data_IF_258387864773
#
_entry.id   IF_258387864773
#
_cell.length_a   1.000
_cell.length_b   1.000
_cell.length_c   1.000
_cell.angle_alpha   90.00
_cell.angle_beta   90.00
_cell.angle_gamma   90.00
#
_symmetry.space_group_name_H-M   'P 1'
#
loop_
_entity.id
_entity.type
_entity.pdbx_description
1 polymer ?
#
# COMPACT_ATOMS: atom_id res chain seq x y z
N UNK A 1 4.42 -18.02 4.30
CA UNK A 1 3.59 -17.05 3.59
C UNK A 1 3.64 -18.03 1.84
N UNK A 2 1.98 -17.77 1.79
CA UNK A 2 1.97 -18.36 0.03
C UNK A 2 1.40 -17.55 -0.87
N UNK A 3 2.33 -17.27 -1.83
CA UNK A 3 2.23 -16.40 -2.76
C UNK A 3 0.84 -16.53 -3.59
N UNK A 4 0.64 -15.05 -3.97
CA UNK A 4 -1.10 -15.06 -4.95
C UNK A 4 -0.87 -14.56 -6.27
N UNK A 5 -1.24 -15.32 -7.34
CA UNK A 5 -0.81 -14.63 -8.44
C UNK A 5 -1.68 -13.39 -8.96
N UNK A 6 -1.34 -13.10 -9.61
CA UNK A 6 -1.66 -11.67 -10.10
C UNK A 6 -3.14 -11.43 -10.99
N UNK A 7 -3.10 -12.35 -11.50
CA UNK A 7 -4.83 -12.80 -11.81
C UNK A 7 -5.44 -13.12 -10.88
N UNK A 8 -5.55 -13.35 -9.86
CA UNK A 8 -6.54 -13.54 -8.67
C UNK A 8 -6.94 -12.20 -8.04
N UNK A 9 -6.30 -11.35 -8.76
CA UNK A 9 -6.78 -9.82 -7.44
C UNK A 9 -7.67 -9.51 -8.81
N UNK A 10 -8.60 -8.40 -8.25
CA UNK A 10 -9.61 -7.58 -8.99
C UNK A 10 -9.58 -5.55 -8.61
N UNK A 11 -9.10 -5.34 -10.42
CA UNK A 11 -8.99 -4.29 -9.80
C UNK A 11 -9.87 -2.67 -9.40
N UNK A 12 -9.55 -2.21 -7.81
CA UNK A 12 -9.99 -0.95 -7.62
C UNK A 12 -9.73 0.20 -8.93
N UNK A 13 -9.84 0.76 -9.79
CA UNK A 13 -9.65 1.66 -10.17
C UNK A 13 -8.32 1.02 -10.95
N UNK A 14 -9.04 0.28 -12.51
CA UNK A 14 -8.01 -0.20 -13.12
C UNK A 14 -6.65 1.09 -13.48
N UNK A 15 -5.52 1.12 -13.88
CA UNK A 15 -4.50 1.66 -14.11
C UNK A 15 -4.46 1.99 -15.84
N UNK A 16 -3.51 2.70 -16.05
CA UNK A 16 -3.46 3.15 -17.44
C UNK A 16 -2.60 1.66 -18.55
N UNK A 17 -1.90 0.76 -17.40
CA UNK A 17 -1.46 -0.02 -18.01
C UNK A 17 -1.19 -1.47 -16.37
N UNK A 18 -1.51 -2.14 -16.78
CA UNK A 18 -1.00 -3.60 -15.35
C UNK A 18 -0.46 -4.67 -16.92
N UNK A 19 1.03 -4.45 -16.88
CA UNK A 19 1.56 -5.80 -17.35
C UNK A 19 2.16 -7.20 -16.33
N UNK A 20 1.66 -8.29 -16.32
CA UNK A 20 2.32 -9.96 -16.02
C UNK A 20 3.72 -10.16 -16.83
N UNK A 21 4.63 -10.01 -16.07
CA UNK A 21 5.66 -10.24 -17.38
C UNK A 21 6.58 -11.15 -16.05
N UNK A 22 7.61 -11.89 -16.40
CA UNK A 22 8.67 -12.80 -15.51
C UNK A 22 8.00 -12.84 -14.05
N UNK A 23 7.03 -13.23 -13.92
CA UNK A 23 6.68 -13.20 -12.35
C UNK A 23 6.29 -11.53 -11.48
N UNK A 24 6.46 -10.97 -12.27
CA UNK A 24 6.28 -9.40 -11.81
C UNK A 24 4.79 -8.73 -12.73
N UNK A 25 4.42 -7.66 -11.76
CA UNK A 25 3.54 -6.87 -11.97
C UNK A 25 3.93 -5.24 -12.42
N UNK A 26 3.68 -4.95 -13.49
CA UNK A 26 4.41 -3.52 -14.01
C UNK A 26 3.15 -2.76 -13.99
N UNK A 27 2.93 -1.59 -13.18
CA UNK A 27 2.02 -0.89 -13.29
C UNK A 27 1.98 0.83 -13.55
N UNK A 28 1.60 1.19 -14.81
CA UNK A 28 1.24 2.33 -15.13
C UNK A 28 0.38 3.10 -14.48
N UNK A 29 0.74 3.62 -13.63
CA UNK A 29 -0.75 4.79 -13.19
C UNK A 29 -1.13 6.00 -13.91
N UNK A 30 -2.11 6.05 -13.50
CA UNK A 30 -3.27 7.35 -13.74
C UNK A 30 -2.64 8.29 -13.73
N UNK A 31 -2.36 9.80 -14.09
CA UNK A 31 -2.04 10.73 -14.16
C UNK A 31 -3.57 11.87 -13.23
N UNK A 32 -2.99 11.93 -11.59
CA UNK A 32 -3.65 12.48 -10.50
C UNK A 32 -4.52 11.27 -10.04
N UNK A 33 -4.13 10.48 -10.09
CA UNK A 33 -4.71 9.10 -8.99
C UNK A 33 -4.15 9.43 -7.81
N UNK A 34 -4.95 8.80 -6.45
CA UNK A 34 -4.89 9.12 -5.06
C UNK A 34 -5.51 8.76 -4.74
N UNK A 35 -5.16 8.23 -3.19
CA UNK A 35 -6.38 8.10 -1.81
C UNK A 35 -6.44 9.25 -0.77
N UNK A 36 -7.58 10.00 -0.78
CA UNK A 36 -7.07 11.24 0.50
C UNK A 36 -8.61 11.44 0.61
N UNK A 37 -9.04 11.34 2.13
CA UNK A 37 -10.08 12.23 2.58
C UNK A 37 -9.95 13.07 3.39
N UNK A 38 -10.36 14.88 3.01
CA UNK A 38 -10.91 15.51 3.75
C UNK A 38 -9.88 16.35 4.61
N UNK A 39 -9.09 15.82 5.58
CA UNK A 39 -7.82 16.06 6.61
C UNK A 39 -6.87 16.89 5.66
N UNK A 40 -6.88 18.38 6.34
CA UNK A 40 -6.35 19.13 5.83
C UNK A 40 -6.44 20.03 4.28
N UNK A 41 -7.09 19.18 3.55
CA UNK A 41 -7.08 19.96 2.14
C UNK A 41 -8.50 20.34 1.63
N UNK A 42 -9.59 19.32 2.63
CA UNK A 42 -11.05 19.31 2.15
C UNK A 42 -11.72 18.87 0.76
N UNK A 43 -10.57 18.09 0.07
CA UNK A 43 -10.94 17.47 -0.94
C UNK A 43 -11.13 15.82 -0.84
N UNK A 44 -11.78 14.79 -1.85
CA UNK A 44 -11.79 13.41 -1.66
C UNK A 44 -11.26 12.97 -3.17
N UNK A 45 -10.37 11.80 -3.07
CA UNK A 45 -9.55 11.20 -3.40
C UNK A 45 -9.99 10.12 -3.81
N UNK A 46 -10.43 8.90 -4.48
CA UNK A 46 -10.54 8.08 -4.44
C UNK A 46 -9.89 6.82 -5.58
N UNK A 47 -9.46 7.74 -6.13
CA UNK A 47 -8.84 7.35 -8.07
C UNK A 47 -7.32 6.32 -8.05
N UNK A 48 -6.75 6.08 -6.75
CA UNK A 48 -5.44 5.16 -6.94
C UNK A 48 -5.66 3.83 -7.13
N UNK A 49 -4.98 3.12 -7.82
CA UNK A 49 -4.93 1.95 -8.26
C UNK A 49 -4.30 0.82 -6.84
N UNK A 50 -5.65 0.19 -7.06
CA UNK A 50 -5.74 -1.16 -5.96
C UNK A 50 -5.90 -2.64 -6.67
N UNK A 51 -5.12 -3.54 -6.64
CA UNK A 51 -5.05 -4.88 -7.16
C UNK A 51 -5.66 -5.93 -5.66
N UNK A 52 -6.84 -6.03 -5.26
CA UNK A 52 -7.25 -6.42 -4.46
C UNK A 52 -8.02 -7.90 -4.32
N UNK A 53 -7.76 -9.06 -3.28
CA UNK A 53 -8.05 -10.25 -2.98
C UNK A 53 -9.04 -9.96 -1.10
N UNK A 54 -9.53 -10.56 -1.45
CA UNK A 54 -10.46 -10.92 0.24
C UNK A 54 -8.82 -11.24 1.44
N UNK A 55 -9.12 -10.62 2.33
CA UNK A 55 -8.17 -10.41 3.29
C UNK A 55 -9.28 -10.80 5.05
N UNK A 56 -9.17 -11.79 5.53
CA UNK A 56 -9.94 -12.24 5.95
C UNK A 56 -9.41 -11.95 7.66
N UNK A 57 -10.08 -12.05 8.59
CA UNK A 57 -8.88 -11.82 10.13
C UNK A 57 -8.28 -13.07 10.20
N UNK A 58 -7.30 -12.40 11.23
CA UNK A 58 -6.31 -13.41 11.72
C UNK A 58 -5.72 -13.60 10.56
N UNK A 59 -5.18 -12.54 9.49
CA UNK A 59 -4.51 -12.85 8.49
C UNK A 59 -3.52 -11.83 8.01
N UNK A 60 -2.18 -11.99 7.54
CA UNK A 60 -1.41 -11.03 6.86
C UNK A 60 -1.32 -11.04 5.51
N UNK A 61 -0.83 -9.78 5.17
CA UNK A 61 -0.34 -10.19 3.82
C UNK A 61 0.97 -9.09 3.13
N UNK A 62 1.92 -9.68 2.20
CA UNK A 62 2.89 -9.00 1.72
C UNK A 62 2.60 -8.73 0.55
N UNK A 63 3.45 -6.98 0.62
CA UNK A 63 3.43 -7.05 -1.01
C UNK A 63 4.93 -6.70 -0.92
N UNK A 64 5.71 -6.64 -2.10
CA UNK A 64 7.41 -6.28 -2.58
C UNK A 64 7.17 -5.53 -3.86
N UNK A 65 7.74 -4.24 -3.73
CA UNK A 65 8.05 -3.63 -4.79
C UNK A 65 9.41 -3.04 -5.01
N UNK A 66 9.93 -2.61 -6.30
CA UNK A 66 11.22 -1.91 -6.31
C UNK A 66 10.72 -0.42 -6.34
N UNK A 67 11.44 0.41 -5.42
CA UNK A 67 11.69 1.88 -5.23
C UNK A 67 12.24 2.33 -5.65
N UNK A 68 11.85 3.23 -6.98
CA UNK A 68 12.86 3.54 -8.31
C UNK A 68 11.62 5.17 -8.45
N UNK A 69 10.95 5.18 -8.22
CA UNK A 69 10.28 6.65 -8.35
C UNK A 69 10.57 7.88 -7.80
N UNK A 70 10.61 8.70 -7.79
CA UNK A 70 11.18 10.55 -7.30
C UNK A 70 9.92 11.43 -7.46
N UNK A 71 8.94 11.24 -8.19
CA UNK A 71 8.06 12.67 -8.73
C UNK A 71 7.26 12.71 -7.32
N UNK A 72 6.98 14.10 -7.15
CA UNK A 72 6.23 14.22 -5.42
C UNK A 72 4.90 13.47 -5.44
N UNK A 73 4.78 13.21 -4.28
CA UNK A 73 3.48 11.89 -3.87
C UNK A 73 3.32 10.84 -4.56
N UNK A 74 4.07 10.34 -5.90
CA UNK A 74 4.19 8.90 -6.15
C UNK A 74 4.46 7.86 -5.11
N UNK A 75 3.67 7.14 -5.52
CA UNK A 75 3.66 5.84 -3.95
C UNK A 75 3.24 4.56 -4.21
N UNK A 76 3.68 3.65 -4.00
CA UNK A 76 3.73 2.26 -3.63
C UNK A 76 3.54 1.78 -2.41
N UNK A 77 2.75 0.78 -2.39
CA UNK A 77 2.99 -0.51 -0.95
C UNK A 77 1.55 -1.12 -1.01
N UNK A 78 0.87 -1.44 0.05
CA UNK A 78 0.24 -2.36 0.69
C UNK A 78 -1.53 -1.29 0.92
N UNK A 79 -2.68 -1.61 0.53
CA UNK A 79 -3.50 -1.23 0.97
C UNK A 79 -4.68 -2.23 1.18
N UNK A 80 -5.37 -1.89 2.43
CA UNK A 80 -6.44 -2.65 3.36
C UNK A 80 -7.35 -2.21 2.98
N UNK A 81 -8.50 -1.93 2.53
CA UNK A 81 -9.56 -1.55 1.97
C UNK A 81 -11.29 -2.49 2.25
N UNK A 82 -11.76 -1.45 2.67
CA UNK A 82 -13.55 -2.06 3.08
C UNK A 82 -14.28 -1.22 1.95
N UNK A 83 -14.31 0.25 2.37
CA UNK A 83 -15.10 0.89 1.67
C UNK A 83 -14.52 2.10 1.14
N UNK A 84 -14.92 3.22 0.33
CA UNK A 84 -14.25 4.58 0.16
C UNK A 84 -13.88 5.38 1.45
N UNK A 85 -14.63 5.56 2.70
CA UNK A 85 -14.44 5.74 4.10
C UNK A 85 -13.61 5.08 4.90
N UNK A 86 -13.26 3.71 4.47
CA UNK A 86 -12.71 2.55 5.52
C UNK A 86 -11.74 1.54 4.73
N UNK A 87 -10.31 2.46 5.14
CA UNK A 87 -9.27 1.65 4.27
C UNK A 87 -7.73 2.37 5.10
N UNK A 88 -6.78 1.58 4.73
CA UNK A 88 -5.13 1.91 4.81
C UNK A 88 -4.18 1.46 4.01
N UNK A 89 -4.00 2.97 3.95
CA UNK A 89 -2.70 2.45 2.83
C UNK A 89 -1.29 2.88 3.47
N UNK A 90 -0.35 1.67 2.95
CA UNK A 90 1.20 2.01 3.71
C UNK A 90 1.86 1.52 2.80
N UNK A 91 3.13 2.16 2.86
CA UNK A 91 4.65 1.66 1.26
C UNK A 91 5.29 3.08 1.98
N UNK A 92 5.66 3.35 0.29
CA UNK A 92 6.65 4.51 0.70
C UNK A 92 6.02 5.63 -0.09
N UNK A 93 6.22 6.60 -0.17
CA UNK A 93 6.01 7.86 -0.66
C UNK A 93 6.83 8.94 -1.32
N UNK A 94 7.52 9.34 -2.26
CA UNK A 94 7.89 10.27 -2.27
C UNK A 94 7.61 11.73 -2.17
N UNK A 95 7.76 12.45 -1.14
CA UNK A 95 7.63 13.45 -0.26
C UNK A 95 8.71 14.60 0.25
N UNK A 96 8.89 15.57 -0.62
CA UNK A 96 9.64 16.77 0.11
C UNK A 96 11.12 16.59 -0.52
N UNK A 97 10.96 15.76 -1.23
CA UNK A 97 12.58 15.24 -2.46
C UNK A 97 12.98 13.97 -1.32
N UNK A 98 12.70 13.13 -0.63
CA UNK A 98 12.98 11.84 -0.35
C UNK A 98 12.09 10.92 -0.33
N UNK A 99 12.05 9.82 -0.69
CA UNK A 99 11.57 8.49 -0.21
C UNK A 99 11.22 8.60 1.30
N UNK A 100 9.97 8.33 1.25
CA UNK A 100 9.25 8.12 3.31
C UNK A 100 8.34 7.07 2.77
N UNK A 101 8.88 6.30 4.28
CA UNK A 101 7.95 5.52 4.32
C UNK A 101 6.73 5.74 5.42
N UNK A 102 5.81 5.10 5.61
CA UNK A 102 4.45 5.64 6.65
C UNK A 102 2.82 4.74 6.13
N UNK A 103 1.92 5.56 6.37
CA UNK A 103 0.48 4.85 6.39
C UNK A 103 -0.13 5.91 6.55
N UNK A 104 -1.41 5.89 5.38
CA UNK A 104 -2.74 6.82 5.61
C UNK A 104 -3.44 5.66 6.50
N UNK A 105 -4.21 6.16 7.50
CA UNK A 105 -5.52 5.44 7.42
C UNK A 105 -6.52 6.00 7.78
N UNK A 106 -7.75 5.96 7.23
CA UNK A 106 -8.78 6.24 7.00
C UNK A 106 -9.53 5.99 7.44
N UNK A 107 -10.74 6.29 8.34
CA UNK A 107 -12.19 6.35 9.19
C UNK A 107 -12.79 7.64 9.07
N UNK A 108 -13.37 7.85 7.96
CA UNK A 108 -14.12 8.92 7.29
C UNK A 108 -12.91 9.93 6.81
N UNK A 109 -12.35 10.20 7.41
CA UNK A 109 -11.59 11.43 7.47
C UNK A 109 -9.74 10.70 7.62
N UNK A 110 -8.98 11.19 6.56
CA UNK A 110 -7.46 10.82 6.11
C UNK A 110 -6.59 10.99 7.69
N UNK A 111 -5.60 10.25 7.82
CA UNK A 111 -4.35 10.58 9.04
C UNK A 111 -3.17 10.03 8.43
N UNK A 112 -2.33 10.88 8.53
CA UNK A 112 -0.92 10.52 7.92
C UNK A 112 -0.01 10.96 9.03
N UNK A 113 1.05 9.53 8.44
CA UNK A 113 2.32 9.73 8.87
C UNK A 113 3.35 9.00 8.07
N UNK A 114 4.58 9.93 8.41
CA UNK A 114 5.90 9.60 7.19
C UNK A 114 6.80 9.53 8.22
N UNK A 115 8.05 8.78 7.52
CA UNK A 115 9.37 8.67 7.94
C UNK A 115 10.28 8.69 7.17
N UNK A 116 11.25 9.75 6.85
CA UNK A 116 12.52 9.54 5.68
C UNK A 116 13.24 8.56 5.41
N UNK A 117 13.09 7.56 4.63
CA UNK A 117 14.15 6.19 4.25
C UNK A 117 14.97 6.77 3.01
N UNK A 118 16.11 7.66 3.20
CA UNK A 118 16.33 7.55 1.56
C UNK A 118 17.61 6.61 1.01
N UNK A 119 17.74 6.06 2.09
CA UNK A 119 19.01 4.83 1.80
C UNK A 119 17.86 3.59 1.18
N UNK A 120 17.12 3.60 0.97
CA UNK A 120 16.13 2.51 0.38
C UNK A 120 15.60 2.97 -1.34
N UNK A 121 16.46 3.78 -1.58
CA UNK A 121 16.03 4.11 -3.45
C UNK A 121 17.01 3.15 -3.64
N UNK A 122 16.06 2.84 -5.03
CA UNK A 122 16.63 1.84 -5.92
C UNK A 122 16.56 0.12 -5.63
N UNK A 123 15.96 0.36 -4.71
CA UNK A 123 16.43 -1.07 -3.36
C UNK A 123 14.21 -1.81 -3.43
N UNK A 124 14.66 -2.95 -3.04
CA UNK A 124 13.18 -3.85 -2.92
C UNK A 124 12.64 -3.61 -1.55
N UNK A 125 11.02 -2.89 -1.46
CA UNK A 125 10.80 -2.94 -0.12
C UNK A 125 9.60 -3.61 0.12
N UNK A 126 9.38 -4.66 0.88
CA UNK A 126 8.69 -5.50 1.42
C UNK A 126 7.33 -4.56 2.24
N UNK A 127 6.16 -4.39 2.17
CA UNK A 127 5.18 -4.00 3.09
C UNK A 127 4.32 -4.81 3.94
N UNK A 128 3.93 -5.18 5.19
CA UNK A 128 3.11 -6.19 4.88
C UNK A 128 2.25 -5.60 6.49
N UNK A 129 1.17 -6.36 6.00
CA UNK A 129 -0.02 -5.72 6.79
C UNK A 129 -0.63 -6.93 7.37
N UNK A 130 -0.94 -6.82 8.62
CA UNK A 130 -0.80 -7.71 9.96
C UNK A 130 -2.49 -7.62 10.19
N UNK A 131 -3.57 -8.27 10.42
CA UNK A 131 -4.67 -8.20 10.52
C UNK A 131 -5.25 -9.07 11.85
N UNK A 132 -5.34 -8.69 12.98
CA UNK A 132 -6.02 -9.38 14.36
C UNK A 132 -6.85 -8.76 15.22
N UNK A 133 -8.15 -8.61 15.56
CA UNK A 133 -8.76 -8.50 16.24
C UNK A 133 -9.59 -7.54 15.60
N UNK A 134 -9.46 -6.11 16.49
CA UNK A 134 -9.43 -5.03 16.04
C UNK A 134 -8.25 -4.23 15.77
N UNK A 135 -7.57 -4.39 15.16
CA UNK A 135 -5.60 -3.62 14.65
C UNK A 135 -5.61 -4.17 13.49
N UNK A 136 -4.94 -3.40 13.02
CA UNK A 136 -3.80 -3.74 11.73
C UNK A 136 -2.40 -3.09 11.95
N UNK A 137 -1.71 -4.14 11.89
CA UNK A 137 -0.26 -3.71 12.06
C UNK A 137 0.63 -3.88 10.80
N UNK A 138 1.06 -2.46 10.36
CA UNK A 138 1.96 -2.38 9.20
C UNK A 138 3.53 -2.45 9.82
N UNK A 139 4.15 -3.14 8.39
CA UNK A 139 5.25 -3.43 9.06
C UNK A 139 6.38 -3.01 7.97
N UNK A 140 7.42 -2.45 7.57
CA UNK A 140 8.66 -2.13 6.19
C UNK A 140 9.47 -2.85 6.11
N UNK A 141 9.76 -3.47 5.47
CA UNK A 141 11.59 -4.04 5.33
C UNK A 141 12.14 -3.42 3.66
N UNK A 142 13.34 -3.51 4.23
CA UNK A 142 14.04 -2.61 3.16
C UNK A 142 15.87 -3.69 3.36
N UNK A 143 15.91 -4.81 2.83
CA UNK A 143 16.96 -5.50 3.39
C UNK A 143 16.87 -6.22 4.58
N UNK A 144 17.89 -5.94 5.70
CA UNK A 144 17.58 -6.20 6.80
C UNK A 144 17.00 -5.56 7.88
N UNK A 145 16.54 -4.12 7.46
CA UNK A 145 15.82 -3.09 7.93
C UNK A 145 14.60 -3.45 7.93
N UNK A 146 14.09 -3.74 9.24
CA UNK A 146 12.24 -3.87 9.39
C UNK A 146 11.54 -2.90 10.44
N UNK A 147 10.99 -2.09 10.25
CA UNK A 147 10.19 -1.46 10.98
C UNK A 147 8.85 -1.45 11.32
N UNK A 148 8.30 -1.47 11.98
CA UNK A 148 7.03 -1.10 12.76
C UNK A 148 6.56 0.35 12.40
N UNK A 149 5.83 0.54 11.07
CA UNK A 149 5.69 1.52 10.95
C UNK A 149 4.38 2.38 11.33
N UNK A 150 3.37 1.59 11.79
CA UNK A 150 1.87 1.52 12.09
C UNK A 150 0.86 0.61 12.94
N UNK A 151 0.36 0.49 14.00
CA UNK A 151 -0.37 -0.13 14.35
C UNK A 151 -1.92 1.02 14.63
N UNK A 152 -2.76 0.65 13.41
CA UNK A 152 -4.01 1.59 13.55
C UNK A 152 -5.22 0.83 13.97
N UNK A 153 -6.80 1.20 14.58
CA UNK A 153 -7.12 0.68 14.77
C UNK A 153 -8.28 0.34 13.58
N UNK A 154 -9.15 -0.49 13.29
CA UNK A 154 -9.83 -1.08 12.21
C UNK A 154 -11.33 -1.70 12.87
N UNK A 155 -12.27 -1.47 12.24
CA UNK A 155 -13.56 -2.16 12.53
C UNK A 155 -13.28 -2.99 12.10
N UNK A 156 -13.49 -4.42 12.91
CA UNK A 156 -12.94 -5.97 12.84
C UNK A 156 -14.51 -6.25 11.81
N UNK A 157 -15.85 -5.84 12.15
CA UNK A 157 -17.42 -6.20 11.78
C UNK A 157 -16.89 -6.02 10.07
N UNK A 158 -15.86 -5.06 9.50
CA UNK A 158 -16.20 -4.70 8.00
C UNK A 158 -15.35 -5.97 7.39
N UNK A 159 -16.13 -6.35 6.03
CA UNK A 159 -15.42 -7.13 5.31
C UNK A 159 -14.01 -6.55 4.97
N UNK A 160 -12.76 -7.02 4.24
CA UNK A 160 -11.60 -5.91 4.18
C UNK A 160 -10.85 -6.99 2.84
N UNK A 161 -10.90 -6.18 1.49
CA UNK A 161 -9.76 -6.72 1.39
C UNK A 161 -8.45 -6.04 0.93
N UNK A 162 -7.30 -6.99 0.28
CA UNK A 162 -6.10 -6.27 0.63
C UNK A 162 -5.34 -6.44 -0.42
N UNK A 163 -3.87 -5.56 -0.96
CA UNK A 163 -3.20 -6.18 -1.78
C UNK A 163 -2.51 -4.92 -2.36
N UNK A 164 -1.46 -4.59 -3.45
CA UNK A 164 -0.82 -4.07 -3.89
C UNK A 164 -1.27 -2.72 -4.56
N UNK A 165 -1.10 -1.23 -3.92
CA UNK A 165 -1.52 -0.41 -4.79
C UNK A 165 -0.28 0.45 -5.21
N UNK A 166 -0.72 1.47 -6.16
CA UNK A 166 0.24 2.87 -6.57
C UNK A 166 -0.74 3.77 -6.64
N UNK A 167 -0.42 5.37 -6.92
CA UNK A 167 -1.15 6.40 -7.16
C UNK A 167 -0.03 7.23 -7.58
N UNK A 168 -0.18 8.53 -8.60
CA UNK A 168 0.14 9.12 -8.90
C UNK A 168 -0.21 10.54 -9.06
N UNK A 169 -0.44 11.61 -8.03
CA UNK A 169 -0.75 12.68 -7.61
C UNK A 169 -0.63 13.90 -8.47
N UNK A 170 0.58 13.51 -8.98
CA UNK A 170 1.54 14.80 -9.42
C UNK A 170 1.91 14.21 -10.89
N UNK A 171 2.62 12.70 -11.20
CA UNK A 171 3.43 12.72 -12.14
C UNK A 171 2.47 12.29 -12.80
N UNK A 172 3.25 12.31 -13.96
CA UNK A 172 2.70 11.65 -15.51
C UNK A 172 2.64 10.45 -16.14
N UNK A 173 4.02 9.94 -15.51
CA UNK A 173 4.65 8.90 -16.02
C UNK A 173 4.85 7.48 -15.00
N UNK A 174 4.32 7.27 -14.01
CA UNK A 174 4.56 6.73 -12.70
C UNK A 174 4.57 5.33 -13.35
N UNK A 175 5.66 4.60 -13.37
CA UNK A 175 5.12 3.09 -13.40
C UNK A 175 5.76 2.29 -12.21
N UNK A 176 5.27 1.49 -11.83
CA UNK A 176 5.54 0.72 -10.50
C UNK A 176 5.79 -0.70 -10.97
N UNK A 177 7.06 -1.42 -10.71
CA UNK A 177 7.28 -2.97 -10.52
C UNK A 177 7.01 -4.06 -9.34
N UNK A 178 6.20 -3.87 -9.12
CA UNK A 178 5.94 -5.39 -7.65
C UNK A 178 6.11 -6.64 -8.46
N UNK A 179 6.95 -6.91 -7.25
CA UNK A 179 7.89 -8.40 -7.25
C UNK A 179 7.36 -9.52 -6.78
N UNK A 180 6.49 -9.47 -5.22
CA UNK A 180 6.14 -10.10 -4.98
C UNK A 180 4.94 -9.95 -4.22
N UNK A 181 3.85 -10.56 -4.23
CA UNK A 181 2.34 -10.65 -3.67
C UNK A 181 2.17 -11.84 -2.82
N UNK A 182 2.17 -12.18 -1.52
CA UNK A 182 1.95 -12.98 -0.39
C UNK A 182 0.91 -13.28 0.66
N UNK A 183 0.08 -14.09 1.02
CA UNK A 183 -0.30 -14.00 2.23
C UNK A 183 -0.20 -15.52 3.24
N UNK A 184 -0.29 -15.07 4.42
CA UNK A 184 -0.17 -15.90 5.69
C UNK A 184 -0.65 -15.63 6.96
N UNK A 185 -0.49 -16.30 7.50
CA UNK A 185 -1.10 -15.99 9.04
C UNK A 185 -0.33 -14.58 9.53
N UNK A 186 -1.55 -14.41 10.77
CA UNK A 186 -1.26 -12.76 11.45
C UNK A 186 -0.24 -12.89 12.28
N UNK A 187 0.58 -12.24 12.70
CA UNK A 187 1.63 -11.73 13.30
C UNK A 187 0.80 -11.96 15.13
N UNK A 188 1.05 -12.50 16.03
CA UNK A 188 1.06 -12.94 16.92
C UNK A 188 1.43 -12.02 18.45
N UNK A 189 2.50 -11.28 17.84
CA UNK A 189 3.09 -10.68 18.80
C UNK A 189 3.60 -9.23 18.31
N UNK A 190 3.39 -8.01 18.57
CA UNK A 190 3.89 -6.65 18.52
C UNK A 190 5.28 -6.14 18.15
N UNK A 191 6.19 -7.00 19.58
CA UNK A 191 7.64 -7.05 19.57
C UNK A 191 8.52 -8.66 19.88
#
# INVERSE_FOLDING_TARGET
MKEISWDQGVWLNPPVKAVHENSQLKVTAVHESDFWRNTSYGFVHDSGHALLTDFPANTSMEVTFVLDYSGQFDQAGVIVYSDSQHWVKAGVESADGFPQVGAVVTSINSDWSLAPVPTWMGKQVTVRASRTGDALTIRARCGEDDQLIRLAPIDASLPMSAGPHCASPVSRSLEITFTHWTHGDADFTLH
#
